data_IF_532400627069
#
_entry.id   IF_532400627069
#
_cell.length_a   1.000
_cell.length_b   1.000
_cell.length_c   1.000
_cell.angle_alpha   90.00
_cell.angle_beta   90.00
_cell.angle_gamma   90.00
#
_symmetry.space_group_name_H-M   'P 1'
#
loop_
_entity.id
_entity.type
_entity.pdbx_description
1 polymer ?
#
# COMPACT_ATOMS: atom_id res chain seq x y z
N UNK A 1 -21.26 -4.10 -14.68
CA UNK A 1 -19.80 -4.71 -14.51
C UNK A 1 -19.60 -5.53 -15.67
N UNK A 2 -18.19 -5.31 -15.92
CA UNK A 2 -17.78 -5.80 -17.20
C UNK A 2 -16.73 -7.26 -16.28
N UNK A 3 -16.87 -8.03 -17.60
CA UNK A 3 -15.82 -9.33 -17.21
C UNK A 3 -14.97 -9.33 -16.75
N UNK A 4 -13.91 -8.48 -17.24
CA UNK A 4 -12.77 -7.71 -16.63
C UNK A 4 -12.85 -7.55 -15.11
N UNK A 5 -14.04 -6.68 -14.62
CA UNK A 5 -13.68 -6.03 -13.40
C UNK A 5 -14.17 -7.26 -12.26
N UNK A 6 -15.33 -8.27 -13.33
CA UNK A 6 -15.85 -9.17 -12.21
C UNK A 6 -14.62 -9.85 -12.08
N UNK A 7 -13.78 -10.43 -12.72
CA UNK A 7 -12.67 -11.24 -12.67
C UNK A 7 -11.73 -10.82 -11.72
N UNK A 8 -11.55 -9.11 -11.55
CA UNK A 8 -10.36 -8.68 -10.63
C UNK A 8 -11.05 -8.85 -9.26
N UNK A 9 -12.66 -8.69 -9.01
CA UNK A 9 -13.18 -8.55 -7.92
C UNK A 9 -13.14 -9.89 -7.15
N UNK A 10 -12.91 -10.98 -8.08
CA UNK A 10 -13.31 -12.31 -7.68
C UNK A 10 -11.96 -13.19 -7.39
N UNK A 11 -10.29 -12.30 -8.39
CA UNK A 11 -8.74 -12.48 -7.86
C UNK A 11 -8.60 -12.21 -6.37
N UNK A 12 -9.81 -10.75 -6.04
CA UNK A 12 -9.25 -10.25 -4.84
C UNK A 12 -9.24 -10.83 -3.92
N UNK A 13 -11.07 -11.36 -4.15
CA UNK A 13 -11.23 -11.96 -2.89
C UNK A 13 -10.84 -13.54 -2.80
N UNK A 14 -10.15 -14.25 -3.13
CA UNK A 14 -9.81 -15.25 -3.22
C UNK A 14 -8.12 -15.24 -3.12
N UNK A 15 -7.62 -14.32 -3.12
CA UNK A 15 -6.24 -14.15 -3.23
C UNK A 15 -6.01 -13.21 -1.76
N UNK A 16 -7.37 -12.48 -1.35
CA UNK A 16 -6.50 -12.30 0.11
C UNK A 16 -7.49 -12.77 0.85
N UNK A 17 -8.03 -13.86 0.83
CA UNK A 17 -8.44 -14.85 1.68
C UNK A 17 -7.57 -16.25 1.94
N UNK A 18 -6.58 -16.65 0.65
CA UNK A 18 -6.02 -17.71 0.72
C UNK A 18 -5.00 -17.75 0.37
N UNK A 19 -4.20 -16.72 -0.29
CA UNK A 19 -2.91 -16.06 -0.58
C UNK A 19 -2.69 -15.95 -2.18
N UNK A 20 -2.17 -15.76 -3.09
CA UNK A 20 -1.45 -15.71 -4.20
C UNK A 20 -1.33 -16.99 -4.65
N UNK A 21 -0.21 -17.95 -4.20
CA UNK A 21 0.00 -19.10 -4.31
C UNK A 21 -1.03 -20.45 -4.45
N UNK A 22 -1.53 -20.18 -3.35
CA UNK A 22 -3.12 -21.19 -3.15
C UNK A 22 -4.07 -21.33 -4.24
N UNK A 23 -4.32 -19.93 -5.05
CA UNK A 23 -5.22 -19.66 -5.46
C UNK A 23 -5.10 -20.60 -7.12
N UNK A 24 -5.70 -21.24 -7.95
CA UNK A 24 -5.56 -21.55 -9.31
C UNK A 24 -6.36 -21.37 -10.22
N UNK A 25 -5.50 -20.51 -11.74
CA UNK A 25 -6.73 -19.58 -12.39
C UNK A 25 -8.04 -20.70 -13.06
N UNK A 26 -8.12 -22.20 -12.58
CA UNK A 26 -9.63 -22.52 -12.76
C UNK A 26 -10.31 -21.75 -11.78
N UNK A 27 -10.02 -22.25 -10.89
CA UNK A 27 -10.95 -21.89 -9.69
C UNK A 27 -11.10 -20.12 -9.79
N UNK A 28 -10.43 -19.50 -10.12
CA UNK A 28 -10.79 -17.81 -10.78
C UNK A 28 -11.87 -17.63 -11.50
N UNK A 29 -11.73 -18.54 -12.93
CA UNK A 29 -12.25 -18.24 -13.96
C UNK A 29 -13.90 -18.80 -13.40
N UNK A 30 -14.16 -19.65 -12.85
CA UNK A 30 -15.29 -20.54 -12.61
C UNK A 30 -15.96 -19.70 -11.53
N UNK A 31 -15.54 -19.40 -10.76
CA UNK A 31 -15.91 -18.45 -9.74
C UNK A 31 -16.75 -16.90 -10.07
N UNK A 32 -15.54 -16.15 -11.55
CA UNK A 32 -16.57 -15.12 -12.38
C UNK A 32 -17.01 -15.72 -13.38
N UNK A 33 -17.75 -16.89 -13.47
CA UNK A 33 -18.43 -17.08 -14.71
C UNK A 33 -17.83 -17.36 -15.88
N UNK A 34 -16.28 -17.45 -16.10
CA UNK A 34 -15.77 -17.30 -17.70
C UNK A 34 -14.63 -17.82 -18.15
N UNK A 35 -14.12 -18.10 -18.99
CA UNK A 35 -13.16 -19.00 -19.63
C UNK A 35 -11.83 -18.37 -19.44
N UNK A 36 -10.76 -19.52 -18.97
CA UNK A 36 -9.41 -19.18 -19.26
C UNK A 36 -8.95 -18.61 -20.35
N UNK A 37 -9.10 -18.98 -21.64
CA UNK A 37 -8.74 -18.27 -22.46
C UNK A 37 -9.05 -16.29 -22.52
N UNK A 38 -10.10 -16.36 -21.64
CA UNK A 38 -10.81 -14.85 -21.50
C UNK A 38 -9.77 -14.02 -20.63
N UNK A 39 -9.69 -15.09 -19.48
CA UNK A 39 -8.52 -14.49 -18.62
C UNK A 39 -7.56 -14.12 -19.05
N UNK A 40 -6.51 -14.98 -19.89
CA UNK A 40 -5.62 -14.83 -20.53
C UNK A 40 -5.26 -13.53 -22.06
N UNK A 41 -6.56 -13.35 -22.28
CA UNK A 41 -6.83 -12.27 -23.02
C UNK A 41 -6.95 -10.96 -22.56
N UNK A 42 -7.21 -11.05 -21.67
CA UNK A 42 -6.94 -9.33 -20.81
C UNK A 42 -5.82 -9.11 -20.24
N UNK A 43 -5.44 -10.66 -19.43
CA UNK A 43 -4.36 -10.34 -18.56
C UNK A 43 -2.43 -10.95 -18.56
N UNK A 44 -2.90 -11.66 -19.56
CA UNK A 44 -1.80 -12.46 -20.43
C UNK A 44 -1.39 -13.58 -19.72
N UNK A 45 -1.60 -13.78 -17.79
CA UNK A 45 -1.04 -14.69 -17.31
C UNK A 45 -1.75 -14.18 -15.39
N UNK A 46 -1.39 -15.48 -14.76
CA UNK A 46 -2.26 -14.94 -13.53
C UNK A 46 -1.42 -13.85 -12.27
N UNK A 47 0.09 -13.84 -13.06
CA UNK A 47 0.79 -12.13 -12.83
C UNK A 47 0.70 -11.43 -13.12
N UNK A 48 -0.06 -11.12 -14.21
CA UNK A 48 -0.95 -10.45 -15.16
C UNK A 48 -1.86 -9.96 -14.45
N UNK A 49 -2.71 -10.43 -14.08
CA UNK A 49 -3.97 -10.73 -13.60
C UNK A 49 -3.71 -10.14 -12.11
N UNK A 50 -2.85 -10.33 -11.23
CA UNK A 50 -2.10 -9.66 -9.75
C UNK A 50 -1.89 -8.71 -10.21
N UNK A 51 -0.82 -8.41 -11.01
CA UNK A 51 -0.06 -6.94 -11.03
C UNK A 51 -1.60 -5.50 -11.65
N UNK A 52 -2.11 -6.31 -12.33
CA UNK A 52 -3.49 -5.35 -13.04
C UNK A 52 -4.09 -5.29 -11.77
N UNK A 53 -4.37 -6.22 -10.91
CA UNK A 53 -5.63 -5.60 -10.07
C UNK A 53 -5.11 -5.23 -8.85
N UNK A 54 -3.65 -5.25 -8.52
CA UNK A 54 -2.73 -4.23 -7.30
C UNK A 54 -2.89 -2.93 -8.14
N UNK A 55 -2.00 -2.41 -9.30
CA UNK A 55 -1.98 -1.37 -9.89
C UNK A 55 -3.46 -0.23 -10.05
N UNK A 56 -4.79 -1.16 -10.37
CA UNK A 56 -5.82 -0.65 -11.07
C UNK A 56 -6.29 -0.45 -9.01
N UNK A 57 -6.56 -0.34 -8.26
CA UNK A 57 -6.75 -0.48 -6.75
C UNK A 57 -5.77 0.53 -5.94
N UNK A 58 -4.43 0.44 -6.35
CA UNK A 58 -3.62 1.43 -5.39
C UNK A 58 -3.67 2.26 -6.23
N UNK A 59 -4.38 2.84 -7.56
CA UNK A 59 -3.97 4.00 -8.18
C UNK A 59 -3.96 5.43 -7.50
N UNK A 60 -6.07 5.50 -6.97
CA UNK A 60 -6.33 6.18 -6.31
C UNK A 60 -6.15 7.02 -4.99
N UNK A 61 -5.23 5.69 -4.56
CA UNK A 61 -4.08 6.06 -3.38
C UNK A 61 -3.18 6.35 -3.64
N UNK A 62 -2.11 6.81 -4.46
CA UNK A 62 -0.85 6.99 -5.62
C UNK A 62 -1.65 8.29 -5.65
N UNK A 63 -2.47 8.75 -6.30
CA UNK A 63 -3.13 9.85 -6.62
C UNK A 63 -3.38 10.88 -5.52
N UNK A 64 -3.78 10.49 -4.33
CA UNK A 64 -4.48 11.31 -2.82
C UNK A 64 -2.85 11.24 -2.36
N UNK A 65 -1.93 10.04 -2.41
CA UNK A 65 -0.72 10.00 -1.59
C UNK A 65 0.23 11.46 -2.44
N UNK A 66 0.50 11.13 -3.64
CA UNK A 66 0.99 12.15 -4.20
C UNK A 66 0.54 13.90 -4.15
N UNK A 67 -0.72 14.23 -4.08
CA UNK A 67 -1.27 15.56 -3.35
C UNK A 67 -0.76 15.95 -1.86
N UNK A 68 -0.76 15.29 -1.54
CA UNK A 68 -1.12 15.52 0.13
C UNK A 68 0.39 15.40 0.21
N UNK A 69 1.61 14.67 0.03
CA UNK A 69 3.58 14.14 0.16
C UNK A 69 3.91 15.29 -0.20
N UNK A 70 3.18 16.68 -0.93
CA UNK A 70 3.59 17.98 -0.95
C UNK A 70 4.34 18.60 0.11
N UNK A 71 5.42 18.62 0.38
CA UNK A 71 6.16 19.71 1.17
C UNK A 71 5.08 21.01 1.44
N UNK A 72 5.18 21.67 2.28
CA UNK A 72 4.25 22.97 2.36
C UNK A 72 4.94 23.84 3.57
N UNK A 73 5.90 23.60 4.22
CA UNK A 73 6.67 24.15 5.37
C UNK A 73 6.46 23.82 6.79
N UNK A 74 5.79 22.59 6.97
CA UNK A 74 5.47 22.07 8.20
C UNK A 74 5.68 20.19 7.93
N UNK A 75 6.48 19.75 8.17
CA UNK A 75 6.81 18.68 8.33
C UNK A 75 6.06 18.04 8.90
N UNK A 76 5.44 18.04 10.52
CA UNK A 76 4.65 17.67 10.89
C UNK A 76 3.26 17.58 10.25
N UNK A 77 2.68 18.53 9.73
CA UNK A 77 1.29 18.13 9.46
C UNK A 77 1.18 17.56 7.90
N UNK A 78 2.13 17.98 7.01
CA UNK A 78 2.93 16.84 6.12
C UNK A 78 2.91 15.81 6.53
N UNK A 79 3.31 15.18 7.14
CA UNK A 79 3.33 13.78 7.62
C UNK A 79 2.06 13.22 8.34
N UNK A 80 1.14 14.02 8.92
CA UNK A 80 -0.06 14.13 9.17
C UNK A 80 -1.29 13.28 8.29
N UNK A 81 -0.94 14.57 7.33
CA UNK A 81 -1.76 14.50 5.78
C UNK A 81 -1.45 12.86 4.84
N UNK A 82 0.03 13.07 4.82
CA UNK A 82 0.09 11.42 4.64
C UNK A 82 -0.68 10.07 5.48
N UNK A 83 -0.22 10.30 6.84
CA UNK A 83 -0.76 8.65 7.83
C UNK A 83 -1.96 8.92 7.49
N UNK A 84 -2.85 10.35 7.57
CA UNK A 84 -4.48 10.62 7.40
C UNK A 84 -4.75 9.53 5.75
N UNK A 85 -3.88 9.86 4.89
CA UNK A 85 -4.20 9.12 3.57
C UNK A 85 -4.19 7.82 3.56
N UNK A 86 -2.98 7.19 4.20
CA UNK A 86 -2.92 5.39 4.81
C UNK A 86 -3.76 5.10 5.29
N UNK A 87 -4.31 5.74 5.89
CA UNK A 87 -5.46 5.34 7.43
C UNK A 87 -6.69 5.05 6.74
N UNK A 88 -6.93 6.43 5.93
CA UNK A 88 -8.11 6.34 4.97
C UNK A 88 -8.37 5.43 4.12
N UNK A 89 -7.29 4.72 3.08
CA UNK A 89 -7.22 3.75 2.42
C UNK A 89 -7.36 2.40 2.80
N UNK A 90 -6.71 2.05 4.24
CA UNK A 90 -6.73 0.69 4.49
C UNK A 90 -8.00 1.08 5.49
N UNK A 91 -8.59 1.61 6.06
CA UNK A 91 -10.08 1.86 6.40
C UNK A 91 -10.67 1.78 5.41
N UNK A 92 -10.84 1.70 4.19
CA UNK A 92 -11.86 2.03 2.93
C UNK A 92 -11.73 0.12 2.40
N UNK A 93 -10.02 -0.60 2.58
CA UNK A 93 -10.03 -1.16 1.69
C UNK A 93 -9.06 -2.45 2.62
N UNK A 94 -9.93 -2.83 3.45
CA UNK A 94 -8.79 -3.65 4.74
C UNK A 94 -8.40 -4.67 4.55
N UNK A 95 -9.28 -5.52 3.14
CA UNK A 95 -8.56 -7.22 2.73
C UNK A 95 -7.38 -6.61 2.01
N UNK A 96 -7.45 -5.37 1.03
CA UNK A 96 -6.85 -5.34 -0.08
C UNK A 96 -5.41 -5.25 0.56
N UNK A 97 -5.42 -3.78 1.75
CA UNK A 97 -4.10 -3.54 2.00
C UNK A 97 -3.62 -4.89 2.98
N UNK A 98 -4.49 -5.35 3.50
CA UNK A 98 -3.66 -7.05 4.34
C UNK A 98 -2.93 -7.21 3.21
N UNK A 99 -3.38 -7.61 2.15
CA UNK A 99 -2.93 -9.15 1.40
C UNK A 99 -2.24 -8.37 0.55
N UNK A 100 -2.22 -7.02 0.02
CA UNK A 100 -0.87 -6.15 0.02
C UNK A 100 0.51 -6.20 0.77
N UNK A 101 0.08 -6.09 2.11
CA UNK A 101 1.13 -6.26 2.44
C UNK A 101 1.80 -7.73 3.05
N UNK A 102 1.05 -8.76 2.98
CA UNK A 102 1.55 -10.05 3.31
C UNK A 102 1.95 -10.68 2.20
N UNK A 103 2.35 -9.60 0.74
CA UNK A 103 3.44 -10.53 -0.38
C UNK A 103 5.03 -9.42 0.05
N UNK A 104 4.83 -9.03 0.56
CA UNK A 104 6.27 -7.79 1.34
C UNK A 104 7.03 -9.23 1.87
N UNK A 105 6.25 -10.08 2.89
CA UNK A 105 6.66 -11.37 3.49
C UNK A 105 6.70 -12.55 2.35
N UNK A 106 6.52 -12.35 1.31
CA UNK A 106 6.43 -13.51 0.96
C UNK A 106 7.97 -13.74 -0.37
N UNK A 107 8.09 -15.18 -0.56
CA UNK A 107 9.90 -15.63 -0.95
C UNK A 107 9.97 -14.44 -2.09
N UNK A 108 11.38 -13.99 -2.18
CA UNK A 108 11.54 -12.97 -3.08
C UNK A 108 11.53 -13.23 -4.50
N UNK A 109 11.82 -14.84 -4.92
CA UNK A 109 11.59 -14.71 -5.99
C UNK A 109 10.04 -14.99 -6.55
N UNK A 110 9.01 -14.90 -6.26
CA UNK A 110 7.66 -15.18 -6.10
C UNK A 110 7.19 -14.13 -6.76
N UNK A 111 5.90 -14.18 -7.34
CA UNK A 111 5.75 -13.45 -8.59
C UNK A 111 4.79 -12.63 -7.54
N UNK A 112 4.48 -12.78 -6.25
CA UNK A 112 3.56 -11.87 -5.22
C UNK A 112 4.58 -10.71 -4.96
N UNK A 113 5.42 -11.51 -4.68
CA UNK A 113 6.69 -10.42 -3.75
C UNK A 113 7.29 -9.66 -4.79
N UNK A 114 7.06 -9.56 -6.28
CA UNK A 114 7.50 -8.56 -7.32
C UNK A 114 6.75 -7.97 -7.23
N UNK A 115 5.60 -8.83 -7.69
CA UNK A 115 3.99 -7.65 -7.63
C UNK A 115 4.09 -6.55 -6.78
N UNK A 116 4.47 -6.93 -5.70
CA UNK A 116 4.29 -5.73 -3.95
C UNK A 116 5.68 -4.89 -4.55
N UNK A 117 6.56 -5.41 -4.80
CA UNK A 117 7.86 -4.73 -4.82
C UNK A 117 7.70 -3.17 -5.96
N UNK A 118 7.36 -3.25 -7.21
CA UNK A 118 6.81 -2.28 -7.59
C UNK A 118 6.09 -1.02 -6.93
N UNK A 119 4.94 -1.61 -5.92
CA UNK A 119 4.18 -0.76 -4.94
C UNK A 119 5.05 -0.07 -4.24
N UNK A 120 5.65 -0.94 -3.47
CA UNK A 120 6.82 -0.63 -2.16
C UNK A 120 8.00 0.39 -2.59
N UNK A 121 8.37 0.42 -3.87
CA UNK A 121 9.15 1.40 -4.30
C UNK A 121 8.64 2.85 -4.73
N UNK A 122 7.37 2.66 -5.61
CA UNK A 122 6.46 3.72 -5.42
C UNK A 122 6.20 4.55 -4.37
N UNK A 123 5.88 4.11 -2.92
CA UNK A 123 5.50 4.52 -2.00
C UNK A 123 6.62 4.90 -1.27
N UNK A 124 7.92 4.48 -0.97
CA UNK A 124 9.54 4.82 -0.28
C UNK A 124 9.26 5.99 -1.32
N UNK A 125 9.63 6.25 -2.71
CA UNK A 125 9.70 7.41 -3.23
C UNK A 125 9.17 8.50 -2.79
N UNK A 126 7.68 8.51 -2.76
CA UNK A 126 6.91 9.70 -2.70
C UNK A 126 7.26 10.42 -1.30
N UNK A 127 7.76 9.14 -0.21
CA UNK A 127 7.47 9.53 1.12
C UNK A 127 8.89 10.25 1.32
N UNK A 128 9.91 9.67 0.00
CA UNK A 128 11.14 10.15 0.55
C UNK A 128 11.36 11.27 -0.46
N UNK A 129 11.21 11.63 -0.82
CA UNK A 129 10.72 13.29 -1.77
C UNK A 129 10.01 13.92 -0.41
N UNK A 130 9.17 13.60 -0.03
CA UNK A 130 8.81 14.86 1.18
C UNK A 130 9.66 14.96 1.98
N UNK A 131 10.86 14.01 2.38
CA UNK A 131 11.90 14.07 3.30
C UNK A 131 13.05 15.24 2.65
N UNK A 132 13.27 14.44 1.64
CA UNK A 132 13.93 15.74 0.80
C UNK A 132 13.50 16.92 0.72
N UNK A 133 12.49 17.24 0.31
CA UNK A 133 12.24 18.69 0.51
C UNK A 133 12.30 19.48 1.68
N UNK A 134 11.43 18.62 2.84
CA UNK A 134 11.83 19.17 4.36
C UNK A 134 13.15 19.23 4.91
N UNK A 135 13.98 18.43 4.26
CA UNK A 135 15.71 18.40 4.24
C UNK A 135 16.17 20.03 4.42
N UNK A 136 15.25 20.79 3.48
CA UNK A 136 15.84 22.24 3.24
C UNK A 136 15.74 22.87 4.64
N UNK A 137 14.56 22.95 5.05
CA UNK A 137 14.28 23.79 6.61
C UNK A 137 14.96 23.21 7.31
N UNK A 138 14.93 21.67 7.93
CA UNK A 138 15.48 20.77 8.96
C UNK A 138 16.76 20.05 8.22
N UNK A 139 18.12 21.01 8.97
CA UNK A 139 19.48 20.18 8.21
C UNK A 139 19.53 18.40 8.83
N UNK A 140 18.83 18.15 10.11
CA UNK A 140 19.28 17.43 10.69
C UNK A 140 19.03 16.31 9.75
N UNK A 141 17.85 16.29 8.72
CA UNK A 141 17.64 15.25 7.99
C UNK A 141 18.18 15.41 6.72
N UNK A 142 19.28 15.79 6.61
CA UNK A 142 20.26 15.57 5.22
C UNK A 142 20.83 14.51 5.39
N UNK A 143 20.88 13.42 4.36
CA UNK A 143 21.52 11.97 4.66
C UNK A 143 20.72 11.16 5.43
N UNK A 144 19.46 10.92 5.54
CA UNK A 144 18.57 10.29 6.48
C UNK A 144 17.29 10.42 5.98
N UNK A 145 17.03 10.52 4.30
CA UNK A 145 15.86 11.07 4.24
C UNK A 145 14.96 9.57 3.20
N UNK A 146 15.96 8.16 2.63
CA UNK A 146 15.25 7.41 2.43
C UNK A 146 15.31 6.33 4.25
N UNK A 147 15.83 6.78 5.35
CA UNK A 147 15.73 6.21 6.39
C UNK A 147 14.37 6.47 6.97
N UNK A 148 14.18 7.50 6.93
CA UNK A 148 13.13 8.12 7.64
C UNK A 148 12.02 7.88 6.79
N UNK A 149 11.97 7.96 5.65
CA UNK A 149 11.27 7.15 4.39
C UNK A 149 10.47 6.01 5.27
N UNK A 150 11.25 4.88 5.19
CA UNK A 150 11.47 3.60 5.31
C UNK A 150 10.43 3.31 6.64
N UNK A 151 11.10 4.16 8.03
CA UNK A 151 10.94 4.08 9.16
C UNK A 151 9.63 4.68 9.14
N UNK A 152 9.35 5.63 8.60
CA UNK A 152 8.13 6.57 8.67
C UNK A 152 6.79 5.16 8.01
N UNK A 153 7.00 4.84 7.10
CA UNK A 153 6.27 3.66 6.46
C UNK A 153 5.82 2.71 6.72
N UNK A 154 7.17 2.09 8.21
CA UNK A 154 6.92 0.82 8.73
C UNK A 154 6.51 0.85 10.09
N UNK A 155 6.42 2.47 11.08
CA UNK A 155 5.27 3.18 11.67
C UNK A 155 3.74 2.82 11.23
N UNK A 156 3.57 3.50 10.22
CA UNK A 156 2.10 3.58 9.41
C UNK A 156 1.47 1.88 8.82
N UNK A 157 2.54 1.03 8.46
CA UNK A 157 2.26 -0.26 8.54
C UNK A 157 1.39 -0.88 9.76
N UNK A 158 2.54 -0.84 10.73
CA UNK A 158 2.28 -1.34 12.19
C UNK A 158 0.88 -0.83 12.50
N UNK A 159 0.68 0.70 12.48
CA UNK A 159 -0.75 0.95 13.14
C UNK A 159 -1.95 0.69 11.98
N UNK A 160 -1.52 0.45 11.00
CA UNK A 160 -2.68 0.33 10.33
C UNK A 160 -3.01 -1.52 10.50
N UNK A 161 -1.92 -1.96 10.77
CA UNK A 161 -2.34 -3.54 11.13
C UNK A 161 -2.81 -3.23 12.53
N UNK A 162 -2.30 -2.73 13.66
CA UNK A 162 -3.40 -2.43 14.66
C UNK A 162 -4.77 -2.34 14.75
N UNK A 163 -4.99 -1.27 14.07
CA UNK A 163 -6.57 -1.15 13.62
C UNK A 163 -7.38 -2.19 12.78
N UNK A 164 -6.26 -2.83 12.10
CA UNK A 164 -7.68 -4.02 11.44
C UNK A 164 -7.65 -5.41 11.87
N UNK A 165 -6.71 -4.92 13.36
CA UNK A 165 -6.72 -6.43 14.31
C UNK A 165 -7.66 -6.14 15.28
N UNK A 166 -7.98 -4.90 15.34
CA UNK A 166 -9.21 -4.45 16.08
C UNK A 166 -8.49 -4.19 17.53
N UNK A 167 -7.07 -3.56 17.97
CA UNK A 167 -6.56 -3.44 18.61
C UNK A 167 -6.52 -1.69 18.67
N UNK A 168 -6.95 -0.82 18.10
CA UNK A 168 -7.04 0.51 17.40
C UNK A 168 -8.12 1.06 16.86
N UNK A 169 -8.15 2.51 16.67
CA UNK A 169 -9.51 3.17 15.76
C UNK A 169 -8.99 3.88 15.05
N UNK A 170 -9.37 3.43 13.73
CA UNK A 170 -8.62 4.88 12.44
C UNK A 170 -9.76 5.52 12.80
N UNK A 171 -8.58 6.69 13.56
CA UNK A 171 -9.35 8.27 14.05
C UNK A 171 -8.08 9.16 13.94
N UNK A 172 -8.19 10.26 14.44
CA UNK A 172 -6.90 11.63 14.16
C UNK A 172 -6.37 11.35 15.55
N UNK A 173 -6.66 10.84 16.69
CA UNK A 173 -5.61 10.76 17.81
C UNK A 173 -4.58 9.39 17.29
N UNK A 174 -5.31 8.69 16.46
CA UNK A 174 -4.23 7.95 16.07
C UNK A 174 -3.41 8.16 14.78
N UNK A 175 -3.45 8.95 14.25
CA UNK A 175 -2.83 9.79 13.71
C UNK A 175 -1.56 11.05 14.12
N UNK A 176 -2.34 11.68 15.57
CA UNK A 176 -1.17 12.46 16.43
C UNK A 176 -0.33 11.52 16.75
N UNK A 177 -0.69 10.51 17.33
CA UNK A 177 0.14 9.52 18.23
C UNK A 177 1.40 8.76 17.27
N UNK A 178 1.23 8.54 16.03
CA UNK A 178 1.92 7.59 14.83
C UNK A 178 3.02 8.94 14.54
N UNK A 179 2.54 10.06 14.43
CA UNK A 179 3.23 11.18 13.74
C UNK A 179 4.18 12.00 15.25
N UNK A 180 3.67 11.91 16.07
CA UNK A 180 3.84 12.62 17.61
C UNK A 180 5.44 11.46 17.81
N UNK A 181 5.38 10.32 17.61
CA UNK A 181 6.30 9.43 18.02
C UNK A 181 7.21 8.88 17.35
N UNK A 182 7.08 9.20 16.02
CA UNK A 182 8.05 9.42 14.52
C UNK A 182 8.74 10.53 15.14
N UNK A 183 8.10 11.83 15.39
CA UNK A 183 8.41 13.28 15.23
C UNK A 183 9.53 13.22 16.47
N UNK A 184 9.78 12.35 17.55
CA UNK A 184 10.41 12.28 18.57
C UNK A 184 11.68 11.76 18.24
N UNK A 185 11.93 10.57 17.49
CA UNK A 185 12.37 9.39 16.86
C UNK A 185 13.60 10.48 15.92
N UNK A 186 13.38 11.24 15.31
CA UNK A 186 14.42 11.80 14.28
C UNK A 186 14.82 12.91 14.50
N UNK A 187 14.32 13.82 15.43
CA UNK A 187 15.30 15.22 16.34
C UNK A 187 15.79 14.42 17.38
N UNK A 188 16.03 13.85 17.74
CA UNK A 188 17.66 13.11 18.33
C UNK A 188 18.24 12.66 17.62
#
# INVERSE_FOLDING_TARGET
MNNRENLLNHALEMFALRGYDAVGVQEIVEAAGITKPTLYHYFGSKSGLLSTLLTEHFEPFFETLQAVAGYKGDVTMSLRDVAGAYFNFAGQNPRLYRFYLSMWFAPADSDAFKASLTLNERQQQLIETLFVNAARDHGNMQGRQRTYAASFLGMINTYVMLSLNGYAEFNDELVYKLVHQFMHGIFS
#
